data_IF_789511738042
#
_entry.id   IF_789511738042
#
_cell.length_a   1.000
_cell.length_b   1.000
_cell.length_c   1.000
_cell.angle_alpha   90.00
_cell.angle_beta   90.00
_cell.angle_gamma   90.00
#
_symmetry.space_group_name_H-M   'P 1'
#
loop_
_entity.id
_entity.type
_entity.pdbx_description
1 polymer ?
#
# COMPACT_ATOMS: atom_id res chain seq x y z
N UNK A 1 -18.91 -5.95 18.81
CA UNK A 1 -20.04 -5.62 19.55
C UNK A 1 -20.33 -6.13 20.99
N UNK A 2 -21.02 -7.22 20.54
CA UNK A 2 -21.88 -8.06 22.13
C UNK A 2 -20.40 -8.53 22.96
N UNK A 3 -19.54 -8.92 22.48
CA UNK A 3 -18.55 -9.07 23.39
C UNK A 3 -17.50 -7.70 24.11
N UNK A 4 -18.37 -6.72 23.78
CA UNK A 4 -17.74 -5.18 24.27
C UNK A 4 -16.86 -4.42 23.90
N UNK A 5 -16.04 -4.96 23.16
CA UNK A 5 -14.81 -5.12 22.44
C UNK A 5 -14.57 -3.30 21.42
N UNK A 6 -13.63 -2.67 22.09
CA UNK A 6 -13.56 -1.04 21.39
C UNK A 6 -13.00 -0.91 20.24
N UNK A 7 -12.24 -1.97 20.38
CA UNK A 7 -11.44 -2.03 18.51
C UNK A 7 -11.90 -3.07 17.80
N UNK A 8 -11.87 -2.67 16.81
CA UNK A 8 -11.96 -3.70 15.44
C UNK A 8 -10.87 -4.44 14.48
N UNK A 9 -10.04 -5.07 14.66
CA UNK A 9 -8.82 -5.45 13.50
C UNK A 9 -9.61 -6.09 12.32
N UNK A 10 -9.49 -5.84 10.88
CA UNK A 10 -10.55 -6.77 9.81
C UNK A 10 -8.55 -7.05 9.15
N UNK A 11 -8.18 -8.35 8.66
CA UNK A 11 -7.51 -8.07 7.77
C UNK A 11 -7.84 -9.68 6.61
N UNK A 12 -8.74 -9.18 6.12
CA UNK A 12 -9.40 -10.09 4.56
C UNK A 12 -9.25 -9.35 3.45
N UNK A 13 -9.82 -10.00 2.87
CA UNK A 13 -9.53 -9.43 1.02
C UNK A 13 -10.25 -8.70 0.74
N UNK A 14 -10.77 -7.83 -0.54
CA UNK A 14 -11.27 -6.78 -0.75
C UNK A 14 -12.74 -6.95 -0.83
N UNK A 15 -13.35 -8.45 -1.44
CA UNK A 15 -15.21 -8.52 -1.03
C UNK A 15 -15.40 -8.74 -0.14
N UNK A 16 -14.75 -9.15 1.17
CA UNK A 16 -15.01 -9.54 2.31
C UNK A 16 -14.67 -8.21 3.45
N UNK A 17 -13.89 -7.45 2.96
CA UNK A 17 -13.42 -6.13 3.40
C UNK A 17 -14.85 -4.99 3.21
N UNK A 18 -15.54 -5.09 1.77
CA UNK A 18 -16.75 -4.32 1.28
C UNK A 18 -18.06 -4.97 2.76
N UNK A 19 -18.16 -6.32 2.87
CA UNK A 19 -19.07 -7.11 3.78
C UNK A 19 -19.01 -6.42 5.00
N UNK A 20 -17.74 -6.46 5.63
CA UNK A 20 -17.46 -6.08 7.27
C UNK A 20 -17.83 -4.73 7.07
N UNK A 21 -17.17 -3.73 6.35
CA UNK A 21 -17.79 -2.10 6.28
C UNK A 21 -19.11 -2.20 6.52
N UNK A 22 -20.00 -2.98 6.13
CA UNK A 22 -21.12 -2.92 5.92
C UNK A 22 -21.92 -3.29 7.22
N UNK A 23 -21.34 -4.34 7.40
CA UNK A 23 -22.16 -4.65 8.37
C UNK A 23 -22.18 -4.05 9.98
N UNK A 24 -20.54 -3.33 10.14
CA UNK A 24 -20.06 -2.52 11.01
C UNK A 24 -21.18 -1.49 10.79
N UNK A 25 -21.57 -1.17 10.10
CA UNK A 25 -22.27 0.05 10.15
C UNK A 25 -24.03 -0.35 10.35
N UNK A 26 -24.09 -1.41 9.81
CA UNK A 26 -25.50 -2.20 9.78
C UNK A 26 -25.59 -2.38 11.47
N UNK A 27 -24.69 -2.53 12.44
CA UNK A 27 -25.21 -2.97 13.69
C UNK A 27 -24.71 -1.13 14.45
N UNK A 28 -24.60 -0.25 13.47
CA UNK A 28 -24.57 1.05 14.05
C UNK A 28 -23.08 1.04 15.34
N UNK A 29 -22.10 -0.02 15.16
CA UNK A 29 -20.89 -0.09 16.18
C UNK A 29 -19.98 0.69 15.61
N UNK A 30 -19.36 1.65 15.97
CA UNK A 30 -18.08 2.76 15.70
C UNK A 30 -16.81 2.26 16.45
N UNK A 31 -16.21 1.17 16.52
CA UNK A 31 -15.32 0.85 16.78
C UNK A 31 -14.13 1.85 16.28
N UNK A 32 -13.11 1.74 17.23
CA UNK A 32 -11.54 2.01 16.54
C UNK A 32 -11.58 0.89 15.64
N UNK A 33 -11.62 0.88 14.03
CA UNK A 33 -11.47 0.56 13.03
C UNK A 33 -10.03 0.04 12.20
N UNK A 34 -9.68 -0.43 12.21
CA UNK A 34 -8.63 -1.25 11.86
C UNK A 34 -8.54 -2.02 10.57
N UNK A 35 -8.24 -1.54 9.37
CA UNK A 35 -8.01 -2.45 7.84
C UNK A 35 -6.69 -2.82 7.56
N UNK A 36 -6.94 -4.18 6.78
CA UNK A 36 -5.35 -4.56 6.43
C UNK A 36 -5.17 -3.50 5.00
N UNK A 37 -4.03 -3.04 5.01
CA UNK A 37 -3.53 -2.27 3.75
C UNK A 37 -3.70 -2.85 2.53
N UNK A 38 -3.84 -4.13 2.31
CA UNK A 38 -4.62 -4.85 0.99
C UNK A 38 -5.90 -4.12 0.33
N UNK A 39 -6.91 -4.27 1.30
CA UNK A 39 -8.33 -3.76 1.50
C UNK A 39 -8.50 -2.19 1.66
N UNK A 40 -7.59 -1.47 0.85
CA UNK A 40 -7.70 0.18 0.92
C UNK A 40 -8.30 0.51 0.07
N UNK A 41 -8.28 0.04 -1.03
CA UNK A 41 -8.47 0.49 -2.60
C UNK A 41 -10.47 0.76 -1.90
N UNK A 42 -10.12 2.79 -2.70
CA UNK A 42 -11.33 3.36 -2.43
C UNK A 42 -12.26 2.67 -3.51
N UNK A 43 -11.97 2.75 -4.78
CA UNK A 43 -12.90 1.90 -5.55
C UNK A 43 -13.64 0.73 -5.89
N UNK A 44 -12.52 0.04 -4.94
CA UNK A 44 -13.11 -1.75 -4.89
C UNK A 44 -13.55 -1.83 -3.88
N UNK A 45 -12.77 -1.17 -2.79
CA UNK A 45 -13.76 -1.21 -1.46
C UNK A 45 -14.23 -0.36 -0.60
N UNK A 46 -14.16 0.77 -0.56
CA UNK A 46 -14.51 1.98 0.43
C UNK A 46 -16.20 2.60 -0.86
N UNK A 47 -16.02 2.85 -2.00
CA UNK A 47 -16.79 3.11 -2.47
C UNK A 47 -18.43 2.00 -2.78
N UNK A 48 -18.09 0.74 -2.93
CA UNK A 48 -18.94 -0.50 -2.68
C UNK A 48 -19.80 -0.50 -0.82
N UNK A 49 -19.04 0.08 -0.37
CA UNK A 49 -19.00 -0.27 1.28
C UNK A 49 -19.60 1.20 1.49
N UNK A 50 -19.73 2.01 0.81
CA UNK A 50 -20.55 3.53 1.19
C UNK A 50 -18.93 3.82 1.81
N UNK A 51 -18.77 5.40 1.02
CA UNK A 51 -17.91 6.46 1.34
C UNK A 51 -17.98 6.58 2.95
N UNK A 52 -19.15 7.18 3.24
CA UNK A 52 -19.71 7.44 4.91
C UNK A 52 -19.14 6.14 5.97
N UNK A 53 -19.55 5.12 5.66
CA UNK A 53 -19.32 4.52 6.43
C UNK A 53 -18.00 3.83 6.46
N UNK A 54 -17.15 4.71 6.05
CA UNK A 54 -15.24 4.37 5.65
C UNK A 54 -14.75 5.39 6.85
N UNK A 55 -15.35 6.91 6.78
CA UNK A 55 -14.62 7.70 7.27
C UNK A 55 -14.07 7.53 8.79
N UNK A 56 -13.09 7.93 8.90
CA UNK A 56 -12.20 7.41 10.13
C UNK A 56 -11.82 6.00 10.63
N UNK A 57 -11.51 5.17 9.37
CA UNK A 57 -11.13 3.87 8.97
C UNK A 57 -9.12 4.43 8.86
N UNK A 58 -8.99 3.25 10.02
CA UNK A 58 -8.07 3.26 10.32
C UNK A 58 -6.90 2.18 8.95
N UNK A 59 -6.01 2.28 8.56
CA UNK A 59 -4.80 1.29 7.94
C UNK A 59 -3.29 1.87 8.05
N UNK A 60 -2.50 1.52 7.45
CA UNK A 60 -1.42 1.04 6.94
C UNK A 60 -0.97 1.47 5.78
N UNK A 61 0.19 2.13 5.19
CA UNK A 61 0.49 2.90 4.13
C UNK A 61 2.17 2.79 3.88
N UNK A 62 2.56 1.76 2.99
CA UNK A 62 4.15 2.16 2.85
C UNK A 62 4.23 2.48 0.85
N UNK A 63 3.54 3.01 0.46
CA UNK A 63 3.95 3.51 -0.31
C UNK A 63 2.69 5.23 -0.70
N UNK A 64 3.12 5.87 -1.64
CA UNK A 64 2.97 7.35 -1.86
C UNK A 64 1.24 6.87 -2.41
N UNK A 65 -0.02 7.63 -1.88
CA UNK A 65 -1.00 7.96 -2.27
C UNK A 65 -1.12 9.34 -3.23
N UNK A 66 -1.25 8.36 -4.83
CA UNK A 66 -1.62 9.35 -5.67
C UNK A 66 -2.43 10.54 -5.90
N UNK A 67 -3.31 10.56 -4.88
CA UNK A 67 -3.60 12.05 -4.27
C UNK A 67 -3.31 12.57 -3.10
N UNK A 68 -2.25 11.97 -2.59
CA UNK A 68 -1.75 13.00 -1.86
C UNK A 68 -0.97 14.52 -1.76
N UNK A 69 -2.11 15.64 -1.81
CA UNK A 69 -0.81 16.88 -2.22
C UNK A 69 0.51 17.16 -1.96
N UNK A 70 0.95 16.34 -0.82
CA UNK A 70 2.40 16.62 -0.36
C UNK A 70 3.20 16.08 -1.68
N UNK A 71 2.79 15.10 -2.35
CA UNK A 71 3.50 14.88 -3.55
C UNK A 71 3.58 15.31 -4.71
N UNK A 72 2.62 16.47 -4.93
CA UNK A 72 2.09 17.04 -6.45
C UNK A 72 3.21 16.94 -7.12
N UNK A 73 4.50 17.63 -6.27
CA UNK A 73 5.60 17.81 -7.16
C UNK A 73 7.17 16.92 -6.87
N UNK A 74 6.16 15.57 -6.69
CA UNK A 74 7.56 14.66 -6.79
C UNK A 74 7.51 13.96 -7.81
N UNK A 75 9.02 13.50 -8.38
CA UNK A 75 9.46 13.03 -9.40
C UNK A 75 8.95 11.74 -9.79
N UNK A 76 9.01 10.61 -8.76
CA UNK A 76 8.41 9.77 -8.95
C UNK A 76 6.73 9.27 -9.32
N UNK A 77 6.15 10.51 -8.46
CA UNK A 77 4.78 9.89 -8.88
C UNK A 77 4.21 11.11 -10.49
N UNK A 78 5.34 11.92 -10.81
CA UNK A 78 4.78 12.30 -12.03
C UNK A 78 5.14 11.41 -12.94
N UNK A 79 6.52 10.42 -12.97
CA UNK A 79 6.75 9.59 -13.85
C UNK A 79 5.68 8.25 -13.43
N UNK A 80 5.28 8.45 -12.75
CA UNK A 80 4.62 7.12 -12.30
C UNK A 80 3.25 7.05 -12.96
N UNK A 81 2.56 8.87 -13.01
CA UNK A 81 0.76 9.50 -13.87
C UNK A 81 1.16 9.71 -15.03
N UNK A 82 2.34 9.87 -15.43
CA UNK A 82 2.97 9.67 -16.89
C UNK A 82 2.53 8.02 -17.70
N UNK A 83 3.08 6.85 -17.13
CA UNK A 83 3.06 5.73 -17.02
C UNK A 83 1.51 4.93 -17.23
N UNK A 84 0.77 5.90 -16.17
CA UNK A 84 -0.69 5.12 -16.01
C UNK A 84 -1.46 5.62 -17.50
N UNK A 85 -1.10 7.04 -17.40
CA UNK A 85 -2.05 7.48 -18.31
C UNK A 85 -1.66 6.70 -19.96
N UNK A 86 -0.09 6.55 -20.49
CA UNK A 86 0.40 5.77 -21.13
C UNK A 86 -0.30 4.24 -21.84
N UNK A 87 -0.32 3.67 -20.33
CA UNK A 87 -0.57 1.94 -20.70
C UNK A 87 -1.88 2.06 -19.76
N UNK A 88 -2.48 2.78 -19.03
CA UNK A 88 -3.41 2.23 -18.16
C UNK A 88 -4.83 3.42 -18.60
N UNK A 89 -4.85 3.71 -19.76
CA UNK A 89 -5.88 5.14 -19.39
C UNK A 89 -6.97 4.46 -19.41
N UNK A 90 -7.49 5.55 -18.30
CA UNK A 90 -9.29 5.72 -17.74
C UNK A 90 -9.60 4.74 -16.24
N UNK A 91 -7.89 4.47 -15.81
CA UNK A 91 -7.73 3.43 -14.89
C UNK A 91 -7.96 4.41 -13.96
N UNK A 92 -8.54 3.92 -12.66
CA UNK A 92 -8.69 4.60 -11.18
C UNK A 92 -7.64 4.37 -10.22
N UNK A 93 -6.56 5.61 -10.44
CA UNK A 93 -5.39 5.61 -9.65
C UNK A 93 -5.51 5.58 -8.34
N UNK A 94 -7.36 5.85 -8.12
CA UNK A 94 -7.19 5.35 -6.38
C UNK A 94 -6.94 4.06 -5.94
N UNK A 95 -6.98 3.14 -7.13
CA UNK A 95 -6.24 1.70 -6.66
C UNK A 95 -5.15 1.86 -6.27
N UNK A 96 -4.57 1.03 -5.29
CA UNK A 96 -3.36 0.71 -4.65
C UNK A 96 -2.34 0.11 -5.22
N UNK A 97 -3.14 -0.82 -6.02
CA UNK A 97 -2.23 -2.33 -6.85
C UNK A 97 -1.84 -1.58 -7.95
N UNK A 98 -2.16 -0.43 -8.42
CA UNK A 98 -1.28 0.05 -9.70
C UNK A 98 0.03 0.74 -8.90
N UNK A 99 0.09 1.36 -7.70
CA UNK A 99 1.55 1.68 -7.16
C UNK A 99 2.43 0.30 -6.96
N UNK A 100 1.85 -0.67 -6.26
CA UNK A 100 2.46 -1.55 -5.91
C UNK A 100 2.95 -2.67 -7.25
N UNK A 101 2.36 -2.74 -8.03
CA UNK A 101 2.99 -3.11 -9.58
C UNK A 101 3.71 -2.12 -9.82
N UNK A 102 3.40 -1.19 -10.19
CA UNK A 102 5.21 -0.28 -10.41
C UNK A 102 6.33 -0.45 -9.86
N UNK A 103 6.25 -0.33 -8.33
CA UNK A 103 7.28 -0.51 -7.56
C UNK A 103 7.66 -1.99 -7.34
N UNK A 104 6.99 -2.51 -7.79
CA UNK A 104 7.40 -4.78 -7.79
C UNK A 104 8.32 -4.40 -9.37
N UNK A 105 7.59 -3.56 -10.38
CA UNK A 105 8.27 -3.97 -11.69
C UNK A 105 9.66 -2.95 -11.23
N UNK A 106 10.12 -1.85 -10.75
CA UNK A 106 10.88 -1.30 -10.01
C UNK A 106 12.38 -1.92 -9.31
N UNK A 107 11.33 -2.64 -8.69
CA UNK A 107 12.37 -3.46 -7.73
C UNK A 107 12.86 -4.80 -8.90
N UNK A 108 12.37 -5.27 -9.52
CA UNK A 108 12.62 -6.27 -10.26
C UNK A 108 13.66 -6.03 -11.57
N UNK A 109 13.88 -4.47 -11.82
CA UNK A 109 14.65 -3.87 -12.41
C UNK A 109 15.94 -3.54 -11.98
N UNK A 110 15.98 -3.05 -10.82
CA UNK A 110 17.12 -2.88 -9.86
C UNK A 110 17.91 -4.45 -9.55
N UNK A 111 16.80 -5.57 -9.37
CA UNK A 111 17.76 -6.71 -9.18
C UNK A 111 18.17 -7.51 -10.52
N UNK A 112 17.74 -6.84 -11.75
CA UNK A 112 18.48 -7.54 -12.64
C UNK A 112 19.69 -6.57 -13.51
N UNK A 113 19.57 -4.93 -13.17
CA UNK A 113 20.83 -3.94 -13.29
C UNK A 113 21.53 -4.62 -12.17
N UNK A 114 21.49 -5.44 -11.17
CA UNK A 114 22.77 -5.84 -10.38
C UNK A 114 23.14 -7.45 -10.56
N UNK A 115 22.51 -7.79 -11.35
CA UNK A 115 22.61 -9.21 -11.94
C UNK A 115 23.36 -9.40 -13.20
N UNK A 116 23.47 -8.22 -13.81
CA UNK A 116 23.91 -7.49 -14.76
C UNK A 116 24.02 -8.60 -16.44
N UNK A 117 25.15 -9.29 -16.73
CA UNK A 117 24.62 -10.37 -18.00
C UNK A 117 24.72 -11.75 -17.80
N UNK A 118 24.67 -12.10 -16.20
CA UNK A 118 24.13 -12.68 -15.88
C UNK A 118 22.91 -13.52 -15.11
N UNK A 119 22.08 -13.30 -16.28
CA UNK A 119 20.90 -13.90 -15.88
C UNK A 119 20.08 -14.92 -15.49
N UNK A 120 21.16 -15.85 -14.91
CA UNK A 120 21.08 -17.29 -14.22
C UNK A 120 19.55 -16.88 -13.11
N UNK A 121 18.60 -17.93 -12.97
CA UNK A 121 17.96 -18.15 -11.73
C UNK A 121 18.60 -18.10 -10.43
N UNK A 122 20.06 -18.87 -10.37
CA UNK A 122 20.65 -18.81 -9.26
C UNK A 122 21.14 -17.57 -9.12
N UNK A 123 21.33 -16.71 -10.29
CA UNK A 123 22.00 -14.99 -9.71
C UNK A 123 20.84 -14.28 -9.71
N UNK A 124 20.05 -14.45 -10.26
CA UNK A 124 18.81 -13.39 -10.04
C UNK A 124 18.09 -13.58 -8.34
N UNK A 125 18.31 -14.89 -8.32
CA UNK A 125 17.98 -14.90 -6.73
C UNK A 125 19.05 -14.63 -5.76
N UNK A 126 20.42 -14.72 -5.73
CA UNK A 126 21.48 -14.06 -5.40
C UNK A 126 21.25 -12.78 -5.04
N UNK A 127 21.20 -12.10 -5.93
CA UNK A 127 20.23 -10.60 -6.35
C UNK A 127 19.33 -9.99 -5.31
N UNK A 128 17.98 -10.77 -5.42
CA UNK A 128 17.01 -10.64 -5.25
C UNK A 128 17.27 -10.46 -3.36
N UNK A 129 17.69 -11.24 -3.19
CA UNK A 129 17.91 -11.85 -1.66
C UNK A 129 18.90 -10.87 -1.10
N UNK A 130 19.63 -9.94 -2.15
CA UNK A 130 20.70 -9.30 -1.64
C UNK A 130 20.59 -7.53 -1.22
N UNK A 131 18.77 -7.31 -1.35
CA UNK A 131 18.70 -5.90 -1.85
C UNK A 131 19.16 -5.10 -0.37
N UNK A 132 19.81 -3.79 -0.76
CA UNK A 132 19.95 -2.64 0.87
C UNK A 132 19.94 -1.51 0.39
N UNK A 133 19.02 -0.96 1.00
CA UNK A 133 18.69 0.35 1.15
C UNK A 133 18.00 1.03 -0.43
N UNK A 134 17.41 0.18 -1.16
CA UNK A 134 16.88 0.18 -2.35
C UNK A 134 15.68 1.19 -2.41
N UNK A 135 15.47 2.54 -2.95
CA UNK A 135 14.18 3.36 -2.83
C UNK A 135 13.78 2.68 -4.18
N UNK A 136 12.38 3.14 -4.38
CA UNK A 136 11.67 2.90 -5.11
C UNK A 136 10.65 4.00 -5.30
N UNK A 137 10.57 4.63 -6.57
CA UNK A 137 10.01 5.84 -6.97
C UNK A 137 8.70 6.04 -6.31
N UNK A 138 7.64 4.89 -5.34
CA UNK A 138 6.81 5.17 -5.22
C UNK A 138 6.67 4.60 -3.29
N UNK A 139 7.26 4.43 -3.14
CA UNK A 139 7.56 4.28 -1.60
C UNK A 139 7.61 5.48 -1.03
N UNK A 140 7.24 5.79 0.60
CA UNK A 140 7.25 6.44 0.91
C UNK A 140 8.20 7.22 1.57
N UNK A 141 8.66 8.36 1.45
CA UNK A 141 9.86 8.59 2.47
C UNK A 141 10.55 8.22 3.70
N UNK A 142 11.50 7.72 3.40
CA UNK A 142 12.23 6.92 4.42
C UNK A 142 11.99 5.26 4.36
N UNK A 143 11.06 5.12 3.97
CA UNK A 143 11.17 3.85 3.38
C UNK A 143 11.83 3.48 2.36
N UNK A 144 12.84 2.20 2.85
CA UNK A 144 13.91 1.07 2.10
C UNK A 144 13.25 0.05 1.90
N UNK A 145 13.45 -1.01 0.26
CA UNK A 145 13.70 -2.17 0.36
C UNK A 145 15.27 -2.83 0.91
N UNK A 146 15.14 -3.60 1.57
CA UNK A 146 15.65 -4.47 2.63
C UNK A 146 15.46 -6.09 2.06
N UNK A 147 16.52 -7.14 1.68
CA UNK A 147 16.33 -8.24 1.89
C UNK A 147 17.56 -8.69 2.33
N UNK A 148 17.70 -10.62 2.67
CA UNK A 148 19.00 -10.71 2.90
C UNK A 148 18.44 -12.64 2.49
N UNK A 149 19.47 -13.70 2.35
CA UNK A 149 19.39 -14.60 2.33
C UNK A 149 18.52 -15.52 3.66
N UNK A 150 18.38 -14.86 4.57
CA UNK A 150 17.22 -15.30 6.04
C UNK A 150 16.16 -14.52 5.96
N UNK A 151 15.89 -12.86 5.36
CA UNK A 151 14.87 -12.27 5.38
C UNK A 151 14.27 -11.83 4.00
N UNK A 152 12.67 -12.30 3.38
CA UNK A 152 12.64 -12.18 2.17
C UNK A 152 11.48 -11.12 1.94
N UNK A 153 11.47 -10.64 3.52
CA UNK A 153 10.32 -9.68 3.27
C UNK A 153 10.77 -7.96 3.32
N UNK A 154 10.65 -7.80 1.56
CA UNK A 154 11.44 -6.56 1.22
C UNK A 154 11.20 -5.03 1.58
N UNK A 155 9.55 -4.50 1.97
CA UNK A 155 9.37 -3.95 3.21
C UNK A 155 8.71 -4.29 4.18
N UNK A 156 9.85 -3.94 5.49
CA UNK A 156 9.30 -3.96 6.76
C UNK A 156 8.94 -2.41 7.43
N UNK A 157 9.03 -1.68 6.85
CA UNK A 157 8.18 -0.22 7.29
C UNK A 157 7.28 0.10 6.54
N UNK A 158 6.33 0.93 7.92
CA UNK A 158 4.23 1.23 6.99
C UNK A 158 4.45 2.12 7.99
N UNK A 159 3.70 3.52 7.47
CA UNK A 159 3.29 4.70 8.06
C UNK A 159 1.93 4.27 8.35
N UNK A 160 0.87 5.17 9.41
CA UNK A 160 -0.07 4.88 9.78
C UNK A 160 -1.11 6.27 8.58
N UNK A 161 -2.64 5.40 8.63
CA UNK A 161 -3.19 6.43 7.63
C UNK A 161 -4.56 6.66 7.95
N UNK A 162 -5.59 7.41 7.98
CA UNK A 162 -6.91 7.17 8.12
C UNK A 162 -7.42 8.30 6.89
N UNK A 163 -8.53 7.50 6.84
CA UNK A 163 -9.53 7.84 5.55
C UNK A 163 -10.27 8.94 5.96
N UNK A 164 -10.27 10.00 5.38
CA UNK A 164 -10.70 11.53 5.71
C UNK A 164 -12.22 11.48 4.48
N UNK A 165 -12.59 10.56 4.13
CA UNK A 165 -14.01 10.34 3.74
C UNK A 165 -13.52 11.08 1.64
N UNK A 166 -12.09 11.41 1.55
CA UNK A 166 -11.97 11.85 0.05
C UNK A 166 -10.87 10.57 -0.08
N UNK A 167 -9.55 10.56 0.83
CA UNK A 167 -8.59 9.75 0.65
C UNK A 167 -7.62 9.16 1.89
N UNK A 168 -6.56 8.60 1.98
CA UNK A 168 -5.99 8.43 3.00
C UNK A 168 -4.76 8.85 3.19
N UNK A 169 -5.02 9.81 4.68
CA UNK A 169 -4.19 10.66 5.13
C UNK A 169 -3.28 10.21 6.04
N UNK A 170 -2.15 10.50 6.23
CA UNK A 170 -1.07 9.88 6.80
C UNK A 170 -0.81 10.45 8.22
N UNK A 171 -0.68 10.03 9.21
CA UNK A 171 -0.27 10.40 10.57
C UNK A 171 0.67 9.92 11.11
N UNK A 172 1.19 10.09 12.58
CA UNK A 172 2.39 9.33 13.21
C UNK A 172 3.62 9.08 12.00
N UNK A 173 4.80 8.55 13.16
CA UNK A 173 5.93 8.62 12.61
C UNK A 173 6.00 7.18 11.81
N UNK A 174 7.17 7.12 11.12
CA UNK A 174 7.20 5.58 10.87
C UNK A 174 7.35 4.68 11.81
N UNK A 175 6.49 3.12 11.21
CA UNK A 175 6.95 1.94 12.26
C UNK A 175 7.32 0.90 11.65
N UNK A 176 8.56 0.31 12.19
CA UNK A 176 9.19 -0.60 11.86
C UNK A 176 9.16 -1.87 12.36
N UNK A 177 9.14 -3.04 11.85
CA UNK A 177 9.01 -4.43 12.05
C UNK A 177 10.39 -4.59 12.77
N UNK A 178 10.75 -5.38 13.90
CA UNK A 178 11.83 -5.49 14.68
C UNK A 178 12.38 -6.69 14.32
#
# INVERSE_FOLDING_TARGET
KAAGCDALIVAILPPFAVQALRKVRDLGWKPIFFMNNVSTSIPIVLQPAGLESSIGLLSSAYVKDPLDPAFENDSGLKDWRAWMSKYLPGEDVRRPSFVFGYNSAAALVQVLKQAGNDLSRENIIRQATNLRDVELPMLLPGIKVNTSPTDYYPVQQLQLVRFDGRRWVRFGDLVYDE
#
